data_IF_855338051934
#
_entry.id   IF_855338051934
#
_cell.length_a   1.000
_cell.length_b   1.000
_cell.length_c   1.000
_cell.angle_alpha   90.00
_cell.angle_beta   90.00
_cell.angle_gamma   90.00
#
_symmetry.space_group_name_H-M   'P 1'
#
loop_
_entity.id
_entity.type
_entity.pdbx_description
1 polymer ?
#
# COMPACT_ATOMS: atom_id res chain seq x y z
N UNK A 1 10.29 -21.77 -0.36
CA UNK A 1 9.30 -20.81 0.33
C UNK A 1 9.29 -19.96 -0.88
N UNK A 2 8.23 -19.63 -1.44
CA UNK A 2 7.57 -18.92 -2.42
C UNK A 2 6.99 -17.08 -1.40
N UNK A 3 8.15 -16.33 -1.65
CA UNK A 3 8.00 -14.70 -0.79
C UNK A 3 6.04 -14.22 -1.90
N UNK A 4 5.28 -14.14 -1.05
CA UNK A 4 4.29 -13.46 -0.81
C UNK A 4 4.41 -11.87 -0.53
N UNK A 5 3.87 -11.15 -1.58
CA UNK A 5 4.02 -9.89 -1.60
C UNK A 5 2.76 -9.21 -1.02
N UNK A 6 2.17 -7.97 -1.04
CA UNK A 6 1.49 -7.14 -0.93
C UNK A 6 1.55 -5.93 -1.35
N UNK A 7 0.73 -5.23 -2.52
CA UNK A 7 0.87 -3.26 -2.35
C UNK A 7 -0.55 -2.66 -1.72
N UNK A 8 0.11 -2.01 -0.47
CA UNK A 8 -0.67 -1.15 -0.29
C UNK A 8 -0.67 -0.01 -0.59
N UNK A 9 -1.83 1.19 -1.11
CA UNK A 9 -1.70 2.58 -1.43
C UNK A 9 -2.66 3.47 -1.06
N UNK A 10 -2.97 4.33 -0.72
CA UNK A 10 -3.47 5.81 -0.30
C UNK A 10 -3.24 6.35 -1.57
N UNK A 11 -4.61 7.47 -2.65
CA UNK A 11 -4.21 7.76 -3.33
C UNK A 11 -5.33 8.93 -3.48
N UNK A 12 -5.15 10.49 -3.50
CA UNK A 12 -6.23 11.34 -3.10
C UNK A 12 -6.58 11.53 -4.86
N UNK A 13 -5.79 11.82 -6.10
CA UNK A 13 -5.93 11.89 -7.34
C UNK A 13 -5.58 11.07 -8.39
N UNK A 14 -5.46 9.86 -7.73
CA UNK A 14 -5.28 8.49 -8.58
C UNK A 14 -3.44 8.21 -9.14
N UNK A 15 -2.82 9.11 -9.36
CA UNK A 15 -1.43 9.03 -9.57
C UNK A 15 -0.62 8.08 -8.62
N UNK A 16 -0.88 7.98 -7.17
CA UNK A 16 -0.09 6.83 -5.96
C UNK A 16 -0.50 5.62 -6.47
N UNK A 17 -2.48 5.55 -6.58
CA UNK A 17 -2.59 4.13 -7.24
C UNK A 17 -2.47 3.55 -8.41
N UNK A 18 -2.54 4.37 -9.67
CA UNK A 18 -1.57 4.14 -11.07
C UNK A 18 -0.45 3.16 -10.70
N UNK A 19 0.18 3.73 -9.73
CA UNK A 19 1.87 3.60 -9.49
C UNK A 19 1.71 1.75 -9.06
N UNK A 20 0.65 2.11 -7.71
CA UNK A 20 0.81 0.73 -7.01
C UNK A 20 0.36 -0.18 -8.12
N UNK A 21 -0.90 0.09 -9.02
CA UNK A 21 -1.33 -0.70 -10.46
C UNK A 21 -0.20 -0.99 -10.52
N UNK A 22 0.51 -0.35 -11.47
CA UNK A 22 1.96 -0.72 -12.49
C UNK A 22 2.75 -1.61 -11.99
N UNK A 23 3.02 -1.35 -10.26
CA UNK A 23 3.93 -2.21 -9.65
C UNK A 23 3.76 -3.67 -9.61
N UNK A 24 1.85 -3.53 -9.43
CA UNK A 24 1.53 -5.03 -9.27
C UNK A 24 1.40 -6.15 -10.35
N UNK A 25 0.85 -4.92 -11.68
CA UNK A 25 0.87 -5.72 -13.09
C UNK A 25 2.34 -6.16 -13.13
N UNK A 26 3.64 -5.39 -13.65
CA UNK A 26 5.10 -5.63 -13.66
C UNK A 26 5.62 -6.84 -12.54
N UNK A 27 5.15 -7.08 -11.48
CA UNK A 27 5.86 -8.26 -10.75
C UNK A 27 4.56 -9.26 -10.16
N UNK A 28 3.45 -9.27 -10.86
CA UNK A 28 2.37 -10.25 -10.80
C UNK A 28 1.96 -10.40 -9.10
N UNK A 29 1.79 -9.54 -8.71
CA UNK A 29 1.60 -9.41 -7.49
C UNK A 29 -0.15 -8.68 -7.34
N UNK A 30 -1.13 -10.41 -7.36
CA UNK A 30 -2.53 -10.10 -7.33
C UNK A 30 -3.11 -9.44 -5.85
N UNK A 31 -2.33 -9.40 -4.85
CA UNK A 31 -2.74 -8.22 -3.65
C UNK A 31 -2.66 -7.06 -3.59
N UNK A 32 -3.06 -6.15 -4.02
CA UNK A 32 -3.61 -4.81 -4.26
C UNK A 32 -4.46 -4.25 -3.39
N UNK A 33 -4.52 -3.27 -2.07
CA UNK A 33 -4.99 -2.86 -0.88
C UNK A 33 -5.08 -1.33 -1.37
N UNK A 34 -6.51 -0.56 -1.29
CA UNK A 34 -6.63 0.68 -0.30
C UNK A 34 -6.39 0.65 1.12
N UNK A 35 -5.93 1.85 1.44
CA UNK A 35 -5.83 1.69 2.81
C UNK A 35 -7.20 2.55 3.50
N UNK A 36 -7.86 3.18 2.41
CA UNK A 36 -8.86 3.81 2.92
C UNK A 36 -10.23 2.41 3.27
N UNK A 37 -10.25 1.28 2.91
CA UNK A 37 -10.98 0.03 3.05
C UNK A 37 -10.27 -0.96 3.86
N UNK A 38 -9.24 -0.73 4.20
CA UNK A 38 -8.48 -2.05 4.40
C UNK A 38 -8.06 -2.39 5.86
N UNK A 39 -7.89 -3.24 6.74
CA UNK A 39 -7.69 -3.31 7.85
C UNK A 39 -6.08 -3.56 8.32
N UNK A 40 -5.47 -2.75 8.61
CA UNK A 40 -3.92 -2.92 8.79
C UNK A 40 -3.24 -4.36 9.25
N UNK A 41 -4.16 -4.91 9.75
CA UNK A 41 -4.06 -6.59 9.73
C UNK A 41 -3.60 -7.41 8.57
N UNK A 42 -4.20 -7.61 7.69
CA UNK A 42 -3.88 -7.78 6.36
C UNK A 42 -2.59 -8.17 6.08
N UNK A 43 -1.96 -7.16 6.49
CA UNK A 43 -0.21 -7.33 6.13
C UNK A 43 0.63 -8.66 6.87
N UNK A 44 -0.42 -9.23 7.80
CA UNK A 44 0.84 -10.01 8.55
C UNK A 44 0.98 -11.76 7.77
N UNK A 45 0.09 -11.44 6.88
CA UNK A 45 -0.37 -12.23 5.76
C UNK A 45 0.51 -12.46 4.41
N UNK A 46 1.54 -11.43 4.34
CA UNK A 46 2.65 -11.48 3.50
C UNK A 46 3.91 -10.85 4.03
N UNK A 47 4.74 -11.44 2.91
CA UNK A 47 6.42 -11.56 3.77
C UNK A 47 7.31 -10.27 3.28
N UNK A 48 6.38 -9.37 2.38
CA UNK A 48 6.92 -7.84 1.33
C UNK A 48 5.67 -7.16 1.56
N UNK A 49 5.70 -6.03 2.36
CA UNK A 49 4.68 -4.98 2.00
C UNK A 49 5.37 -4.20 0.97
N UNK A 50 4.53 -3.65 0.15
CA UNK A 50 4.73 -2.63 -0.77
C UNK A 50 3.86 -1.00 -0.14
N UNK A 51 4.35 0.28 0.72
CA UNK A 51 3.43 0.67 0.89
C UNK A 51 3.64 2.14 0.10
N UNK A 52 2.42 2.47 -1.06
CA UNK A 52 2.69 3.47 -1.61
C UNK A 52 1.39 5.15 -0.99
N UNK A 53 2.23 5.99 -1.00
CA UNK A 53 1.75 7.23 -0.63
C UNK A 53 2.01 8.75 -1.09
N UNK A 54 0.85 9.48 -0.93
CA UNK A 54 1.24 10.84 -2.12
C UNK A 54 2.11 11.57 -1.11
N UNK A 55 3.03 11.99 -1.76
CA UNK A 55 3.24 13.36 -1.21
C UNK A 55 2.65 14.39 -0.36
N UNK A 56 2.75 14.56 0.97
CA UNK A 56 1.70 15.62 1.80
C UNK A 56 2.88 16.58 2.61
N UNK A 57 3.28 17.85 1.45
CA UNK A 57 4.26 18.63 2.55
C UNK A 57 5.40 17.86 3.37
N UNK A 58 6.11 17.46 1.66
CA UNK A 58 7.36 16.35 2.09
C UNK A 58 7.46 15.35 2.93
N UNK A 59 6.10 14.70 3.56
CA UNK A 59 5.81 13.91 4.15
C UNK A 59 4.73 12.95 3.55
N UNK A 60 4.51 11.81 4.05
CA UNK A 60 3.61 10.54 3.62
C UNK A 60 1.89 11.18 4.22
N UNK A 61 0.92 10.87 3.34
CA UNK A 61 -0.26 11.19 4.00
C UNK A 61 -0.73 10.86 5.18
N UNK A 62 -1.64 11.45 5.94
CA UNK A 62 -2.15 11.46 7.42
C UNK A 62 -2.65 9.61 7.69
N UNK A 63 -3.62 9.56 6.53
CA UNK A 63 -3.97 7.88 5.75
C UNK A 63 -2.95 7.10 5.94
N UNK A 64 -1.57 7.30 5.36
CA UNK A 64 -0.80 6.15 5.42
C UNK A 64 -0.19 5.95 6.56
N UNK A 65 0.21 6.90 7.71
CA UNK A 65 0.80 7.83 9.05
C UNK A 65 -0.16 7.16 9.94
N UNK A 66 -1.51 6.93 10.05
CA UNK A 66 -2.22 6.29 10.66
C UNK A 66 -2.50 4.67 10.39
N UNK A 67 -2.33 4.13 9.49
CA UNK A 67 -2.07 2.79 9.17
C UNK A 67 -1.13 2.24 9.49
N UNK A 68 0.30 3.01 9.15
CA UNK A 68 1.14 2.15 10.10
C UNK A 68 1.44 2.62 11.52
N UNK A 69 0.80 3.31 12.32
CA UNK A 69 1.20 3.45 13.46
C UNK A 69 0.76 2.15 14.75
N UNK A 70 1.72 1.97 15.60
CA UNK A 70 0.90 0.69 16.68
C UNK A 70 0.09 1.07 17.33
N UNK A 71 -0.59 0.37 17.49
CA UNK A 71 -1.88 0.39 18.42
C UNK A 71 -1.24 0.62 19.67
#
# INVERSE_FOLDING_TARGET
MVMNACVLYFSQTGNTRKFAETISDSLKIPAVFDLTTTEPSVVNDYDVIVLGTPVHGFNPSKESLSFVKPT
#
